data_IF_838332802054
#
_entry.id   IF_838332802054
#
_cell.length_a   1.000
_cell.length_b   1.000
_cell.length_c   1.000
_cell.angle_alpha   90.00
_cell.angle_beta   90.00
_cell.angle_gamma   90.00
#
_symmetry.space_group_name_H-M   'P 1'
#
loop_
_entity.id
_entity.type
_entity.pdbx_description
1 polymer ?
#
# COMPACT_ATOMS: atom_id res chain seq x y z
N UNK A 1 3.58 -23.71 2.30
CA UNK A 1 3.64 -22.99 3.51
C UNK A 1 4.31 -21.64 2.60
N UNK A 2 3.47 -20.71 2.49
CA UNK A 2 3.60 -19.48 1.95
C UNK A 2 4.21 -18.62 3.25
N UNK A 3 5.64 -18.58 3.31
CA UNK A 3 6.73 -17.66 3.63
C UNK A 3 5.64 -16.44 3.51
N UNK A 4 5.67 -15.45 4.32
CA UNK A 4 4.67 -13.81 4.50
C UNK A 4 6.22 -13.09 4.20
N UNK A 5 5.70 -12.71 2.89
CA UNK A 5 7.09 -11.82 1.70
C UNK A 5 6.95 -10.67 2.00
N UNK A 6 6.17 -10.04 2.67
CA UNK A 6 6.08 -8.64 3.15
C UNK A 6 6.50 -7.59 4.09
N UNK A 7 7.35 -7.02 3.79
CA UNK A 7 8.23 -6.39 5.00
C UNK A 7 7.36 -5.18 5.01
N UNK A 8 6.02 -5.15 4.81
CA UNK A 8 5.15 -3.73 5.22
C UNK A 8 3.47 -4.10 5.22
N UNK A 9 3.01 -3.61 6.19
CA UNK A 9 1.84 -3.74 6.37
C UNK A 9 1.14 -2.40 6.74
N UNK A 10 -0.04 -2.81 5.47
CA UNK A 10 -1.25 -1.47 5.39
C UNK A 10 -1.43 -1.19 7.05
N UNK A 11 -1.07 0.14 7.91
CA UNK A 11 -1.41 0.02 8.59
C UNK A 11 -2.67 1.24 8.92
N UNK A 12 -3.17 2.10 7.81
CA UNK A 12 -4.27 3.07 7.78
C UNK A 12 -4.15 3.61 6.10
N UNK A 13 -5.78 3.77 5.83
CA UNK A 13 -5.94 4.60 4.26
C UNK A 13 -6.09 5.90 4.77
N UNK A 14 -5.80 6.78 4.62
CA UNK A 14 -6.51 7.92 4.73
C UNK A 14 -7.19 8.59 3.21
N UNK A 15 -8.40 8.28 3.17
CA UNK A 15 -8.78 8.94 1.96
C UNK A 15 -9.16 10.14 1.88
N UNK A 16 -8.97 11.16 2.65
CA UNK A 16 -9.65 12.76 3.05
C UNK A 16 -8.32 13.14 2.89
N UNK A 17 -7.10 12.92 3.35
CA UNK A 17 -5.51 13.34 3.14
C UNK A 17 -5.06 13.07 1.38
N UNK A 18 -5.64 11.87 1.27
CA UNK A 18 -5.25 10.91 -0.41
C UNK A 18 -3.95 10.17 -0.26
N UNK A 19 -3.81 9.90 1.50
CA UNK A 19 -2.18 9.24 2.08
C UNK A 19 -3.20 7.92 2.21
N UNK A 20 -1.85 6.72 1.71
CA UNK A 20 -1.71 5.01 2.31
C UNK A 20 -0.64 5.19 3.17
N UNK A 21 -0.80 4.97 4.55
CA UNK A 21 0.52 4.68 5.67
C UNK A 21 0.28 3.00 5.61
N UNK A 22 1.50 2.76 5.36
CA UNK A 22 2.11 1.47 5.77
C UNK A 22 3.66 1.53 6.58
N UNK A 23 3.68 0.45 7.38
CA UNK A 23 4.40 0.17 8.65
C UNK A 23 5.11 -1.14 8.19
N UNK A 24 6.65 -1.10 8.29
CA UNK A 24 7.75 -1.48 8.08
C UNK A 24 7.84 -2.80 9.20
N UNK A 25 7.63 -3.94 9.74
CA UNK A 25 7.29 -4.76 10.36
C UNK A 25 9.24 -5.08 10.90
N UNK A 26 9.56 -5.11 10.11
CA UNK A 26 11.51 -5.71 10.69
C UNK A 26 11.85 -3.91 11.46
N UNK A 27 11.72 -2.92 11.33
CA UNK A 27 11.92 -1.94 11.39
C UNK A 27 11.34 -0.42 12.25
N UNK A 28 10.13 -1.02 11.99
CA UNK A 28 8.99 -0.36 12.70
C UNK A 28 8.60 1.18 11.90
N UNK A 29 9.66 1.52 11.01
CA UNK A 29 9.34 2.83 10.15
C UNK A 29 8.02 2.60 9.57
N UNK A 30 7.33 4.05 9.54
CA UNK A 30 5.88 4.40 9.14
C UNK A 30 6.18 5.01 7.86
N UNK A 31 6.01 4.93 6.97
CA UNK A 31 5.85 5.11 5.26
C UNK A 31 4.51 5.86 4.93
N UNK A 32 4.41 6.95 4.25
CA UNK A 32 2.99 7.12 3.91
C UNK A 32 3.50 7.39 2.16
N UNK A 33 2.45 7.15 1.75
CA UNK A 33 2.35 6.35 0.14
C UNK A 33 1.27 8.00 -0.08
N UNK A 34 1.61 8.71 -0.94
CA UNK A 34 0.11 9.33 -1.52
C UNK A 34 0.07 8.92 -2.37
N UNK A 35 -1.57 8.38 -2.02
CA UNK A 35 -2.64 7.59 -3.44
C UNK A 35 -3.33 8.56 -4.25
N UNK A 36 -2.80 9.26 -5.28
CA UNK A 36 -3.32 10.13 -5.96
C UNK A 36 -4.75 9.15 -7.28
N UNK A 37 -5.53 10.06 -6.61
CA UNK A 37 -6.82 9.82 -6.90
C UNK A 37 -8.28 9.29 -5.93
N UNK A 38 -8.97 10.37 -5.94
CA UNK A 38 -9.67 9.85 -4.34
C UNK A 38 -10.78 8.77 -4.17
N UNK A 39 -10.97 8.05 -5.45
CA UNK A 39 -11.37 6.49 -5.83
C UNK A 39 -10.74 5.23 -5.56
N UNK A 40 -9.85 4.96 -4.43
CA UNK A 40 -9.34 3.91 -3.62
C UNK A 40 -10.42 3.13 -3.31
N UNK A 41 -10.40 2.17 -4.16
CA UNK A 41 -10.91 0.99 -3.29
C UNK A 41 -10.49 -0.16 -2.08
N UNK A 42 -9.45 -0.26 -2.89
CA UNK A 42 -8.89 -1.60 -1.79
C UNK A 42 -7.53 -1.10 -2.04
N UNK A 43 -6.18 -1.66 -1.20
CA UNK A 43 -4.54 -1.71 -1.54
C UNK A 43 -4.29 -3.03 -1.17
N UNK A 44 -3.70 -3.68 -1.49
CA UNK A 44 -2.80 -5.10 -1.37
C UNK A 44 -1.53 -4.68 -1.34
N UNK A 45 -0.83 -5.68 -0.24
CA UNK A 45 0.76 -5.73 -0.62
C UNK A 45 0.99 -6.90 -1.68
N UNK A 46 1.56 -6.82 -2.49
CA UNK A 46 1.13 -8.53 -3.63
C UNK A 46 2.85 -8.47 -3.35
N UNK A 47 4.01 -8.31 -3.15
CA UNK A 47 5.38 -8.25 -2.84
C UNK A 47 5.78 -7.75 -1.93
N UNK A 48 7.38 -8.66 -1.89
CA UNK A 48 8.18 -7.08 -0.49
C UNK A 48 8.59 -6.02 -0.88
N UNK A 49 8.24 -5.28 -1.56
CA UNK A 49 8.26 -3.62 -1.68
C UNK A 49 7.14 -3.54 -2.31
N UNK A 50 6.14 -4.42 -3.29
CA UNK A 50 5.01 -3.92 -4.34
C UNK A 50 4.19 -3.68 -4.12
N UNK A 51 3.14 -2.68 -3.72
CA UNK A 51 1.67 -2.68 -3.70
C UNK A 51 0.70 -2.67 -4.61
N UNK A 52 -0.05 -3.21 -4.88
CA UNK A 52 -1.48 -2.87 -5.87
C UNK A 52 -2.35 -2.29 -5.36
N UNK A 53 -3.03 -0.90 -5.67
CA UNK A 53 -3.75 0.22 -5.46
C UNK A 53 -5.05 -0.34 -6.46
N UNK A 54 -6.26 -1.09 -5.96
CA UNK A 54 -7.65 -0.69 -6.70
C UNK A 54 -8.18 0.57 -6.86
N UNK A 55 -8.90 0.55 -8.17
CA UNK A 55 -9.74 2.01 -7.97
C UNK A 55 -11.27 1.73 -8.23
N UNK A 56 -12.30 2.53 -8.54
CA UNK A 56 -13.65 2.34 -8.30
C UNK A 56 -13.87 2.16 -9.56
N UNK A 57 -13.03 2.64 -10.78
CA UNK A 57 -13.06 1.77 -12.38
C UNK A 57 -12.77 1.12 -12.87
N UNK A 58 -12.24 0.19 -11.66
CA UNK A 58 -11.82 -1.16 -12.10
C UNK A 58 -10.93 -1.16 -12.53
N UNK A 59 -9.90 0.13 -12.57
CA UNK A 59 -8.43 -0.18 -12.82
C UNK A 59 -7.72 -0.50 -11.61
N UNK A 60 -6.30 -1.22 -11.38
CA UNK A 60 -5.40 -1.62 -10.66
C UNK A 60 -4.24 -1.19 -11.16
N UNK A 61 -3.31 -0.67 -9.97
CA UNK A 61 -2.22 0.41 -10.33
C UNK A 61 -1.32 -0.46 -9.17
N UNK A 62 0.11 -0.70 -9.96
CA UNK A 62 1.16 -1.47 -8.87
C UNK A 62 1.84 -0.55 -8.95
N UNK A 63 2.48 0.10 -7.41
CA UNK A 63 3.46 1.00 -7.16
C UNK A 63 4.19 0.29 -6.15
N UNK A 64 5.58 1.00 -6.43
CA UNK A 64 6.55 0.47 -5.56
C UNK A 64 6.99 0.81 -4.38
N UNK A 65 7.25 0.70 -2.87
CA UNK A 65 7.01 1.41 -1.63
C UNK A 65 8.10 1.87 -1.12
N UNK A 66 9.39 1.39 -1.65
CA UNK A 66 10.63 2.33 -1.90
C UNK A 66 11.53 1.72 -3.25
N UNK A 67 12.09 2.89 -3.82
CA UNK A 67 13.02 2.76 -4.62
C UNK A 67 14.45 2.76 -4.64
#
# INVERSE_FOLDING_TARGET
MAEQISAFKIVSINKDAEVLELEDEDFGLQISIPITGSNLVSAQIIGAYDLELTYHDSTSKVVRILE
#
